data_IF_315988428798
#
_entry.id   IF_315988428798
#
_cell.length_a   1.000
_cell.length_b   1.000
_cell.length_c   1.000
_cell.angle_alpha   90.00
_cell.angle_beta   90.00
_cell.angle_gamma   90.00
#
_symmetry.space_group_name_H-M   'P 1'
#
loop_
_entity.id
_entity.type
_entity.pdbx_description
1 polymer ?
#
# COMPACT_ATOMS: atom_id res chain seq x y z
N UNK A 1 -9.75 -8.18 -0.24
CA UNK A 1 -8.72 -8.40 0.80
C UNK A 1 -9.70 -10.18 1.28
N UNK A 2 -8.69 -10.94 1.30
CA UNK A 2 -8.56 -12.37 1.93
C UNK A 2 -8.84 -11.92 3.15
N UNK A 3 -9.47 -13.07 3.96
CA UNK A 3 -9.92 -13.24 5.36
C UNK A 3 -8.48 -13.45 6.11
N UNK A 4 -7.85 -13.79 5.69
CA UNK A 4 -6.20 -13.89 5.90
C UNK A 4 -5.65 -12.62 6.47
N UNK A 5 -5.44 -11.94 5.45
CA UNK A 5 -4.71 -10.66 6.31
C UNK A 5 -5.44 -9.60 6.76
N UNK A 6 -6.63 -9.07 6.43
CA UNK A 6 -8.09 -8.38 7.16
C UNK A 6 -7.79 -8.28 8.84
N UNK A 7 -7.39 -9.29 9.97
CA UNK A 7 -7.29 -9.30 10.62
C UNK A 7 -6.38 -8.39 11.22
N UNK A 8 -5.00 -8.46 10.20
CA UNK A 8 -3.84 -7.92 10.50
C UNK A 8 -3.50 -6.12 10.26
N UNK A 9 -4.38 -5.99 9.59
CA UNK A 9 -4.54 -4.63 9.16
C UNK A 9 -4.97 -3.56 10.07
N UNK A 10 -4.51 -2.27 10.51
CA UNK A 10 -5.00 -1.48 11.19
C UNK A 10 -6.54 -1.16 11.17
N UNK A 11 -7.23 -0.64 12.14
CA UNK A 11 -8.82 -0.58 12.49
C UNK A 11 -8.79 0.97 11.85
N UNK A 12 -8.08 1.49 11.61
CA UNK A 12 -8.25 2.95 10.61
C UNK A 12 -7.61 3.18 9.47
N UNK A 13 -7.22 1.73 8.91
CA UNK A 13 -6.84 1.83 7.13
C UNK A 13 -8.28 1.74 6.51
N UNK A 14 -9.01 2.83 5.56
CA UNK A 14 -10.00 3.14 4.86
C UNK A 14 -9.68 2.85 3.38
N UNK A 15 -8.00 2.69 3.08
CA UNK A 15 -7.70 2.43 1.49
C UNK A 15 -7.64 0.79 1.19
N UNK A 16 -8.23 0.43 0.10
CA UNK A 16 -8.33 -1.13 -0.31
C UNK A 16 -8.83 -1.85 0.54
N UNK A 17 -9.82 -1.34 1.22
CA UNK A 17 -11.13 -2.36 2.45
C UNK A 17 -12.26 -2.44 2.32
N UNK A 18 -13.15 -3.42 2.31
CA UNK A 18 -14.20 -3.51 2.07
C UNK A 18 -15.00 -2.93 3.49
N UNK A 19 -16.14 -2.44 2.33
CA UNK A 19 -16.97 -1.61 3.33
C UNK A 19 -16.22 -0.24 3.95
N UNK A 20 -15.63 0.08 3.41
CA UNK A 20 -14.94 1.34 4.06
C UNK A 20 -14.17 2.46 2.29
N UNK A 21 -14.27 3.71 2.82
CA UNK A 21 -14.17 4.53 1.92
C UNK A 21 -12.61 6.18 2.02
N UNK A 22 -13.11 6.72 1.30
CA UNK A 22 -12.31 7.93 1.75
C UNK A 22 -13.16 9.12 2.44
N UNK A 23 -14.62 8.38 1.95
CA UNK A 23 -15.78 9.52 2.94
C UNK A 23 -15.90 9.07 4.60
N UNK A 24 -15.33 7.84 4.73
CA UNK A 24 -15.70 6.90 5.91
C UNK A 24 -14.46 7.37 6.76
N UNK A 25 -13.41 7.68 6.13
CA UNK A 25 -11.88 7.85 6.48
C UNK A 25 -12.09 9.65 7.26
N UNK A 26 -12.33 10.22 5.87
CA UNK A 26 -12.71 11.52 6.87
C UNK A 26 -13.51 12.02 7.61
N UNK A 27 -15.24 11.26 7.61
CA UNK A 27 -15.98 11.60 8.55
C UNK A 27 -15.09 11.38 10.38
N UNK A 28 -14.74 10.24 9.87
CA UNK A 28 -13.76 9.81 11.70
C UNK A 28 -12.96 10.85 12.14
N UNK A 29 -12.23 11.36 11.05
CA UNK A 29 -11.63 12.52 11.78
C UNK A 29 -12.19 13.84 11.68
N UNK A 30 -13.17 14.47 11.37
CA UNK A 30 -13.79 15.54 11.42
C UNK A 30 -14.81 15.35 12.46
N UNK A 31 -14.78 14.02 13.14
CA UNK A 31 -15.75 13.96 13.79
C UNK A 31 -14.59 14.18 15.92
N UNK A 32 -13.35 13.28 15.36
CA UNK A 32 -12.42 13.38 16.26
C UNK A 32 -11.93 15.03 16.36
N UNK A 33 -12.09 15.46 15.33
CA UNK A 33 -11.48 17.10 15.27
C UNK A 33 -12.42 18.56 16.03
N UNK A 34 -13.93 17.77 15.80
CA UNK A 34 -15.36 18.73 16.21
C UNK A 34 -15.04 18.15 18.22
N UNK A 35 -14.88 16.92 18.30
CA UNK A 35 -14.38 16.38 19.95
C UNK A 35 -14.03 17.55 20.45
N UNK A 36 -12.62 17.42 19.64
CA UNK A 36 -11.30 18.24 20.49
C UNK A 36 -11.90 19.81 20.90
N UNK A 37 -12.27 20.34 19.70
CA UNK A 37 -12.50 21.55 19.23
C UNK A 37 -14.22 22.06 20.59
N UNK A 38 -14.54 21.20 20.82
CA UNK A 38 -15.93 21.24 21.50
C UNK A 38 -15.35 21.26 23.08
N UNK A 39 -14.02 20.32 23.34
CA UNK A 39 -13.92 20.43 24.80
C UNK A 39 -12.48 21.37 24.65
N UNK A 40 -12.25 22.81 23.83
CA UNK A 40 -11.34 23.72 24.17
C UNK A 40 -10.06 23.52 24.17
N UNK A 41 -9.39 22.09 23.57
CA UNK A 41 -7.95 21.24 23.13
C UNK A 41 -7.86 21.69 21.67
N UNK A 42 -6.66 21.90 21.97
CA UNK A 42 -5.79 21.87 20.14
C UNK A 42 -5.14 20.24 19.81
N UNK A 43 -5.75 20.74 18.53
CA UNK A 43 -4.77 19.21 18.05
C UNK A 43 -4.15 19.91 16.63
N UNK A 44 -3.21 18.97 16.60
CA UNK A 44 -2.17 18.83 15.23
C UNK A 44 -2.58 17.90 14.38
N UNK A 45 -2.53 17.93 13.11
CA UNK A 45 -2.58 16.91 11.80
C UNK A 45 -1.48 16.73 11.35
N UNK A 46 -0.69 15.84 11.09
CA UNK A 46 0.44 15.92 9.94
C UNK A 46 -0.16 14.57 9.10
N UNK A 47 -0.15 15.06 7.65
CA UNK A 47 -0.10 14.27 6.65
C UNK A 47 1.15 14.22 6.23
N UNK A 48 1.35 12.60 5.99
CA UNK A 48 2.26 12.23 5.46
C UNK A 48 1.60 11.58 3.64
N UNK A 49 2.18 11.49 2.65
CA UNK A 49 2.44 10.91 0.94
C UNK A 49 3.63 10.13 1.09
N UNK A 50 3.29 9.35 0.19
CA UNK A 50 4.93 8.47 -0.57
C UNK A 50 5.18 8.76 -1.68
N UNK A 51 5.93 9.36 -2.07
CA UNK A 51 6.52 9.58 -3.55
C UNK A 51 6.35 8.20 -4.18
N UNK A 52 5.55 7.78 -5.16
CA UNK A 52 5.60 6.57 -5.72
C UNK A 52 5.64 5.24 -5.07
N UNK A 53 4.79 5.41 -4.30
CA UNK A 53 4.38 3.79 -2.81
C UNK A 53 4.45 2.81 -3.67
N UNK A 54 3.95 2.89 -4.97
CA UNK A 54 3.89 1.50 -5.74
C UNK A 54 5.12 1.02 -6.59
N UNK A 55 5.80 1.51 -7.14
CA UNK A 55 7.18 1.59 -8.09
C UNK A 55 8.46 1.58 -6.84
N UNK A 56 8.12 2.03 -5.50
CA UNK A 56 9.09 2.19 -4.42
C UNK A 56 9.37 0.91 -3.47
N UNK A 57 8.42 0.36 -3.61
CA UNK A 57 7.71 -1.23 -2.90
C UNK A 57 9.41 -2.27 -2.85
N UNK A 58 10.17 -2.48 -1.40
CA UNK A 58 11.82 -3.33 -2.17
C UNK A 58 10.39 -4.51 -2.14
N UNK A 59 11.04 -5.27 -2.62
CA UNK A 59 10.81 -6.80 -3.29
C UNK A 59 10.88 -7.84 -1.83
N UNK A 60 12.61 -7.75 -1.08
CA UNK A 60 12.76 -8.49 -0.01
C UNK A 60 11.73 -8.08 1.03
N UNK A 61 11.61 -6.56 1.30
CA UNK A 61 10.24 -5.99 2.56
C UNK A 61 9.24 -6.95 2.28
N UNK A 62 8.75 -6.62 0.95
CA UNK A 62 7.27 -7.29 0.56
C UNK A 62 7.16 -8.26 1.09
N UNK A 63 8.13 -9.39 0.27
CA UNK A 63 7.92 -10.96 0.78
C UNK A 63 8.01 -11.29 2.27
N UNK A 64 8.91 -10.77 3.14
CA UNK A 64 9.03 -10.89 4.15
C UNK A 64 8.14 -9.99 5.13
N UNK A 65 6.93 -9.62 4.94
CA UNK A 65 5.90 -8.92 5.24
C UNK A 65 4.36 -9.75 4.91
N UNK A 66 5.23 -10.31 3.76
CA UNK A 66 4.11 -11.13 3.33
C UNK A 66 3.91 -13.03 3.89
N UNK A 67 4.89 -13.22 4.48
CA UNK A 67 5.62 -14.58 5.36
C UNK A 67 5.04 -14.21 6.83
N UNK A 68 5.15 -13.24 7.50
CA UNK A 68 4.36 -12.49 9.04
C UNK A 68 3.30 -12.34 8.45
N UNK A 69 2.52 -12.15 7.72
CA UNK A 69 0.98 -12.43 7.93
C UNK A 69 0.28 -13.88 7.28
N UNK A 70 1.48 -14.80 7.58
CA UNK A 70 1.28 -16.09 7.45
C UNK A 70 1.23 -16.60 5.44
N UNK A 71 2.13 -16.00 5.16
CA UNK A 71 2.29 -16.70 3.61
C UNK A 71 2.79 -17.05 3.20
N UNK A 72 3.00 -18.29 3.03
CA UNK A 72 4.00 -19.32 3.14
C UNK A 72 4.19 -20.35 2.05
N UNK A 73 5.13 -20.81 1.84
CA UNK A 73 4.55 -22.21 1.08
C UNK A 73 5.28 -21.56 -0.52
N UNK A 74 4.23 -22.42 -1.34
CA UNK A 74 4.38 -22.31 -3.17
C UNK A 74 3.81 -21.21 -3.55
N UNK A 75 3.07 -20.52 -2.26
CA UNK A 75 1.97 -19.23 -3.10
C UNK A 75 2.84 -17.93 -2.69
N UNK A 76 3.62 -17.88 -1.51
CA UNK A 76 4.80 -17.08 -1.05
C UNK A 76 6.24 -17.53 -2.23
N UNK A 77 6.86 -18.37 -2.84
CA UNK A 77 7.49 -18.65 -3.84
C UNK A 77 6.59 -18.08 -5.34
N UNK A 78 5.21 -18.23 -5.47
CA UNK A 78 4.73 -17.48 -6.28
C UNK A 78 5.35 -16.16 -6.33
N UNK A 79 4.82 -15.26 -5.19
CA UNK A 79 4.92 -14.12 -5.17
C UNK A 79 6.57 -13.25 -5.35
N UNK A 80 7.45 -14.25 -5.15
CA UNK A 80 8.71 -14.38 -5.31
C UNK A 80 9.44 -14.18 -6.63
N UNK A 81 8.57 -15.03 -7.71
CA UNK A 81 8.84 -15.20 -9.05
C UNK A 81 8.18 -14.37 -9.18
N UNK A 82 7.23 -13.75 -9.30
CA UNK A 82 6.08 -12.88 -9.92
C UNK A 82 7.04 -11.25 -10.27
N UNK A 83 7.84 -11.35 -8.37
CA UNK A 83 8.86 -9.88 -8.56
C UNK A 83 10.17 -10.18 -9.14
N UNK A 84 10.56 -11.49 -9.21
CA UNK A 84 12.09 -11.25 -9.86
C UNK A 84 12.30 -11.63 -11.51
N UNK A 85 13.57 -10.79 -11.33
CA UNK A 85 14.11 -10.54 -12.34
C UNK A 85 13.23 -9.84 -13.85
N UNK A 86 12.02 -9.06 -13.52
CA UNK A 86 11.30 -7.97 -14.19
C UNK A 86 12.56 -6.90 -14.60
N UNK A 87 11.36 -6.75 -15.75
CA UNK A 87 12.41 -5.12 -16.84
C UNK A 87 11.21 -4.65 -17.68
N UNK A 88 11.51 -3.30 -17.76
CA UNK A 88 10.33 -2.88 -17.24
C UNK A 88 11.12 -1.31 -19.11
N UNK A 89 10.13 -1.08 -19.94
CA UNK A 89 10.43 -0.24 -21.22
C UNK A 89 9.56 0.87 -21.19
N UNK A 90 10.11 1.89 -21.22
CA UNK A 90 8.47 2.44 -21.71
C UNK A 90 8.46 3.07 -23.13
N UNK A 91 7.28 3.23 -23.92
CA UNK A 91 6.87 3.28 -25.30
C UNK A 91 5.75 4.68 -25.12
N UNK A 92 6.34 5.21 -26.33
CA UNK A 92 5.68 6.47 -26.70
C UNK A 92 5.97 6.98 -28.31
N UNK A 93 4.53 7.09 -28.75
CA UNK A 93 4.64 7.53 -30.28
C UNK A 93 5.06 6.05 -30.55
N UNK A 94 5.19 5.07 -30.04
CA UNK A 94 5.76 3.59 -30.92
C UNK A 94 6.85 3.59 -30.93
N UNK A 95 7.90 4.78 -30.33
CA UNK A 95 9.25 4.24 -29.76
C UNK A 95 9.64 4.02 -28.30
N UNK A 96 10.05 3.02 -28.39
CA UNK A 96 10.35 2.30 -27.54
C UNK A 96 11.48 2.51 -26.66
N UNK A 97 12.00 2.73 -25.23
CA UNK A 97 12.80 2.98 -24.78
C UNK A 97 14.14 1.52 -24.68
N UNK A 98 15.26 1.70 -24.41
CA UNK A 98 16.10 0.30 -23.61
C UNK A 98 15.01 -0.12 -22.51
N UNK A 99 15.27 -1.62 -22.11
CA UNK A 99 14.59 -2.30 -21.14
C UNK A 99 15.48 -2.20 -19.85
N UNK A 100 14.79 -2.06 -18.82
CA UNK A 100 15.59 -1.63 -17.61
C UNK A 100 14.92 -2.46 -16.44
N UNK A 101 16.11 -3.11 -15.23
CA UNK A 101 15.48 -3.98 -14.54
C UNK A 101 14.89 -3.30 -13.60
N UNK A 102 14.10 -4.01 -13.05
CA UNK A 102 12.64 -3.44 -11.70
C UNK A 102 13.07 -4.03 -10.83
N UNK A 103 14.06 -3.30 -9.77
CA UNK A 103 14.18 -3.57 -8.63
C UNK A 103 13.77 -3.05 -7.39
N UNK A 104 12.64 -2.41 -7.54
CA UNK A 104 11.86 -2.43 -6.78
C UNK A 104 10.59 -1.92 -7.30
N UNK A 105 9.39 -2.00 -6.43
CA UNK A 105 7.90 -1.70 -7.24
C UNK A 105 7.07 -3.04 -7.50
N UNK A 106 5.67 -3.08 -7.33
CA UNK A 106 4.90 -3.75 -7.38
C UNK A 106 4.33 -3.60 -8.90
N UNK A 107 3.81 -4.11 -9.77
CA UNK A 107 3.06 -4.04 -10.93
C UNK A 107 1.34 -3.06 -10.74
N UNK A 108 1.50 -2.03 -11.17
CA UNK A 108 0.17 -1.38 -11.53
C UNK A 108 -0.79 -2.35 -12.22
#
# INVERSE_FOLDING_TARGET
VSSFVENSLYDLQHGFRCKRSCVTQLLSVLHDLGRTLDSGKETDLIYLDFAKAFDSVSHSKLLFKLKSFGISGPLLNWFADYLRDRKQCVVVEGASSSFLNVTSGVPQ
#
